data_IF_403502415232
#
_entry.id   IF_403502415232
#
_cell.length_a   1.000
_cell.length_b   1.000
_cell.length_c   1.000
_cell.angle_alpha   90.00
_cell.angle_beta   90.00
_cell.angle_gamma   90.00
#
_symmetry.space_group_name_H-M   'P 1'
#
loop_
_entity.id
_entity.type
_entity.pdbx_description
1 polymer ?
#
# COMPACT_ATOMS: atom_id res chain seq x y z
N UNK A 1 5.26 20.60 -11.86
CA UNK A 1 6.69 20.06 -12.54
C UNK A 1 7.14 18.37 -12.05
N UNK A 2 6.86 17.78 -12.95
CA UNK A 2 6.57 16.02 -13.10
C UNK A 2 7.85 16.00 -12.46
N UNK A 3 8.84 16.32 -12.62
CA UNK A 3 10.18 15.67 -12.42
C UNK A 3 10.60 15.55 -10.68
N UNK A 4 9.24 16.58 -9.96
CA UNK A 4 9.58 16.10 -8.33
C UNK A 4 8.88 14.25 -8.18
N UNK A 5 8.33 13.84 -9.18
CA UNK A 5 7.20 12.73 -9.05
C UNK A 5 8.47 11.77 -9.43
N UNK A 6 9.04 11.53 -10.85
CA UNK A 6 9.40 10.76 -11.55
C UNK A 6 10.84 10.91 -11.91
N UNK A 7 11.73 11.34 -11.14
CA UNK A 7 13.31 11.87 -11.20
C UNK A 7 14.15 10.75 -10.82
N UNK A 8 13.91 10.05 -10.00
CA UNK A 8 14.36 9.03 -9.54
C UNK A 8 13.55 7.91 -9.39
N UNK A 9 13.39 6.59 -10.07
CA UNK A 9 13.22 5.19 -9.82
C UNK A 9 13.64 4.43 -8.55
N UNK A 10 14.89 4.04 -8.31
CA UNK A 10 15.17 3.41 -7.53
C UNK A 10 14.87 4.40 -5.70
N UNK A 11 14.59 5.36 -6.09
CA UNK A 11 13.77 6.35 -4.94
C UNK A 11 12.22 5.82 -4.37
N UNK A 12 11.72 5.76 -5.93
CA UNK A 12 10.39 5.69 -5.66
C UNK A 12 9.63 4.38 -6.22
N UNK A 13 10.25 3.23 -6.13
CA UNK A 13 9.56 2.05 -6.52
C UNK A 13 9.76 0.85 -5.49
N UNK A 14 8.99 -0.07 -5.16
CA UNK A 14 9.21 -0.98 -4.06
C UNK A 14 8.92 -2.39 -5.60
N UNK A 15 9.06 -3.45 -4.33
CA UNK A 15 8.60 -4.52 -4.75
C UNK A 15 7.28 -5.32 -4.63
N UNK A 16 6.30 -5.70 -5.53
CA UNK A 16 5.34 -6.36 -4.44
C UNK A 16 4.98 -7.87 -5.30
N UNK A 17 4.30 -8.75 -4.19
CA UNK A 17 4.31 -10.19 -4.22
C UNK A 17 2.79 -10.24 -4.20
N UNK A 18 2.01 -11.38 -5.04
CA UNK A 18 0.72 -11.90 -4.69
C UNK A 18 1.36 -13.25 -4.36
N UNK A 19 0.55 -14.04 -3.53
CA UNK A 19 0.60 -15.51 -3.08
C UNK A 19 -0.67 -16.27 -3.14
N UNK A 20 -1.00 -17.03 -3.80
CA UNK A 20 -1.77 -17.91 -3.95
C UNK A 20 -1.67 -19.29 -3.53
N UNK A 21 -2.14 -20.02 -2.45
CA UNK A 21 -2.22 -21.34 -1.70
C UNK A 21 -3.53 -22.11 -2.03
N UNK A 22 -3.09 -22.84 -1.98
CA UNK A 22 -4.19 -24.32 -1.97
C UNK A 22 -4.94 -24.52 -0.91
N UNK A 23 -4.71 -24.12 0.51
CA UNK A 23 -5.55 -24.14 1.96
C UNK A 23 -5.07 -23.44 2.58
N UNK A 24 -5.59 -24.14 3.63
CA UNK A 24 -5.74 -22.51 5.20
C UNK A 24 -4.31 -22.63 5.84
N UNK A 25 -3.42 -23.83 5.76
CA UNK A 25 -2.49 -24.06 6.85
C UNK A 25 -1.75 -22.16 6.79
N UNK A 26 -1.05 -22.34 5.97
CA UNK A 26 -0.46 -20.86 6.24
C UNK A 26 -1.45 -19.51 6.80
N UNK A 27 -3.12 -19.56 6.42
CA UNK A 27 -3.64 -18.83 7.17
C UNK A 27 -3.59 -18.94 8.71
N UNK A 28 -4.08 -20.11 8.89
CA UNK A 28 -4.04 -20.83 10.25
C UNK A 28 -3.15 -20.43 11.24
N UNK A 29 -1.90 -20.39 10.48
CA UNK A 29 -0.48 -20.53 11.34
C UNK A 29 -0.37 -18.58 11.36
N UNK A 30 -0.94 -17.45 10.36
CA UNK A 30 -0.76 -16.72 10.67
C UNK A 30 -1.69 -16.18 11.99
N UNK A 31 -3.26 -16.73 12.11
CA UNK A 31 -3.98 -16.08 12.92
C UNK A 31 -3.63 -16.45 14.21
N UNK A 32 -2.95 -18.07 14.39
CA UNK A 32 -2.18 -17.98 16.00
C UNK A 32 -0.86 -17.28 16.20
N UNK A 33 -0.32 -16.91 15.12
CA UNK A 33 1.15 -16.26 15.50
C UNK A 33 0.78 -14.78 15.95
N UNK A 34 -0.55 -14.47 14.97
CA UNK A 34 -1.00 -12.63 15.14
C UNK A 34 -2.08 -12.40 16.65
N UNK A 35 -2.84 -13.31 16.50
CA UNK A 35 -3.78 -13.48 17.05
C UNK A 35 -5.08 -12.99 16.88
N UNK A 36 -4.93 -12.17 15.24
CA UNK A 36 -5.52 -11.72 14.59
C UNK A 36 -6.38 -12.64 13.11
N UNK A 37 -7.75 -12.70 13.08
CA UNK A 37 -8.40 -13.15 12.19
C UNK A 37 -8.02 -12.35 10.86
N UNK A 38 -7.43 -13.37 10.21
CA UNK A 38 -7.54 -12.92 8.49
C UNK A 38 -8.67 -11.68 8.14
N UNK A 39 -8.39 -10.81 7.38
CA UNK A 39 -9.15 -9.35 6.80
C UNK A 39 -9.46 -8.77 8.18
N UNK A 40 -9.06 -9.00 9.68
CA UNK A 40 -9.23 -8.96 10.92
C UNK A 40 -8.18 -7.73 11.25
N UNK A 41 -6.96 -8.08 11.00
CA UNK A 41 -5.60 -7.60 11.23
C UNK A 41 -4.80 -6.31 10.57
N UNK A 42 -4.38 -5.58 10.96
CA UNK A 42 -3.86 -4.61 9.59
C UNK A 42 -2.50 -5.19 8.89
N UNK A 43 -1.96 -4.22 8.21
CA UNK A 43 -0.11 -4.95 8.04
C UNK A 43 0.70 -5.75 8.81
N UNK A 44 0.85 -6.73 8.62
CA UNK A 44 2.11 -7.35 9.13
C UNK A 44 3.56 -6.73 8.52
N UNK A 45 4.15 -6.16 9.09
CA UNK A 45 5.64 -5.86 9.05
C UNK A 45 6.53 -6.49 9.69
N UNK A 46 7.85 -6.64 8.97
CA UNK A 46 9.13 -7.45 9.42
C UNK A 46 9.67 -6.28 9.27
N UNK A 47 9.89 -5.81 10.77
CA UNK A 47 10.80 -4.35 11.52
C UNK A 47 12.66 -4.94 11.04
N UNK A 48 13.05 -6.19 11.08
CA UNK A 48 14.12 -6.82 11.16
C UNK A 48 14.60 -6.85 9.55
N UNK A 49 13.29 -7.14 8.94
CA UNK A 49 13.89 -7.68 7.04
C UNK A 49 14.93 -6.79 6.67
N UNK A 50 15.83 -7.09 6.22
CA UNK A 50 16.45 -5.97 5.46
C UNK A 50 15.90 -5.88 3.95
N UNK A 51 14.72 -6.07 3.76
CA UNK A 51 13.99 -6.04 2.53
C UNK A 51 12.71 -4.89 2.82
N UNK A 52 12.78 -4.60 4.42
CA UNK A 52 11.60 -4.13 4.75
C UNK A 52 9.89 -4.79 4.28
N UNK A 53 10.00 -6.26 4.38
CA UNK A 53 8.98 -6.86 4.32
C UNK A 53 7.59 -6.36 4.37
N UNK A 54 6.57 -6.85 4.17
CA UNK A 54 5.12 -6.09 4.51
C UNK A 54 4.20 -7.52 3.74
N UNK A 55 3.00 -7.66 4.59
CA UNK A 55 2.11 -8.68 4.07
C UNK A 55 0.59 -8.41 4.65
N UNK A 56 0.01 -8.42 4.06
CA UNK A 56 -1.69 -8.00 4.00
C UNK A 56 -2.22 -9.24 4.02
N UNK A 57 -3.14 -9.78 4.90
CA UNK A 57 -3.47 -11.07 5.10
C UNK A 57 -5.08 -10.55 4.70
N UNK A 58 -5.90 -10.76 3.30
CA UNK A 58 -7.32 -10.23 3.06
C UNK A 58 -8.18 -11.25 3.93
N UNK A 59 -9.35 -10.84 4.19
CA UNK A 59 -10.86 -11.75 4.13
C UNK A 59 -10.90 -12.69 3.10
N UNK A 60 -10.93 -14.01 3.59
CA UNK A 60 -11.69 -14.89 2.70
C UNK A 60 -13.26 -15.28 2.64
N UNK A 61 -13.48 -15.42 1.66
CA UNK A 61 -12.90 -15.30 -0.32
C UNK A 61 -12.26 -13.78 -0.23
N UNK A 62 -11.52 -13.37 -0.90
CA UNK A 62 -11.05 -12.19 -1.36
C UNK A 62 -11.73 -11.76 -2.69
N UNK A 63 -11.77 -13.25 -3.42
CA UNK A 63 -12.00 -12.46 -5.19
C UNK A 63 -13.87 -13.48 -4.67
N UNK A 64 -14.46 -12.80 -6.00
CA UNK A 64 -16.04 -13.23 -6.13
C UNK A 64 -15.75 -14.54 -7.29
N UNK A 65 -16.08 -15.32 -6.73
CA UNK A 65 -15.54 -17.14 -7.58
C UNK A 65 -14.63 -17.29 -7.21
N UNK A 66 -14.39 -16.83 -5.71
CA UNK A 66 -12.82 -18.05 -5.27
C UNK A 66 -13.09 -19.09 -5.14
N UNK A 67 -12.19 -20.14 -5.25
CA UNK A 67 -12.47 -21.72 -4.98
C UNK A 67 -12.15 -21.99 -3.59
N UNK A 68 -13.06 -22.54 -2.51
CA UNK A 68 -13.08 -22.92 -1.40
C UNK A 68 -12.03 -23.09 -0.92
N UNK A 69 -10.84 -23.78 -1.50
CA UNK A 69 -9.86 -24.23 -1.31
C UNK A 69 -8.40 -23.48 -1.59
N UNK A 70 -8.78 -22.45 -2.48
CA UNK A 70 -7.67 -21.41 -2.66
C UNK A 70 -7.65 -20.39 -1.41
N UNK A 71 -6.34 -19.54 -1.31
CA UNK A 71 -6.59 -18.41 -0.52
C UNK A 71 -5.23 -17.43 -0.62
N UNK A 72 -5.43 -16.36 -0.75
CA UNK A 72 -4.66 -15.17 -1.37
C UNK A 72 -4.64 -14.17 -0.92
N UNK A 73 -2.95 -13.40 -0.35
CA UNK A 73 -2.78 -13.11 0.03
C UNK A 73 -1.67 -12.05 -0.20
N UNK A 74 -1.74 -10.56 -0.02
CA UNK A 74 -0.23 -9.58 -0.55
C UNK A 74 0.90 -9.14 -0.07
N UNK A 75 2.15 -8.85 -0.11
CA UNK A 75 2.88 -8.26 0.40
C UNK A 75 3.89 -7.67 -0.66
N UNK A 76 4.59 -6.96 -0.34
CA UNK A 76 5.66 -5.84 -0.66
C UNK A 76 6.67 -5.71 0.25
N UNK A 77 7.79 -5.13 -0.59
CA UNK A 77 9.24 -5.00 0.41
C UNK A 77 9.27 -3.34 -0.50
N UNK A 78 10.10 -2.15 0.21
CA UNK A 78 10.25 -1.38 0.43
C UNK A 78 11.69 -1.20 0.01
N UNK A 79 12.87 -1.90 0.33
CA UNK A 79 14.28 -2.37 -0.04
C UNK A 79 14.17 -3.29 -0.80
N UNK A 80 13.82 -3.65 -2.01
CA UNK A 80 14.20 -4.90 -3.07
C UNK A 80 15.22 -4.88 -3.41
N UNK A 81 16.29 -4.11 -3.45
CA UNK A 81 17.30 -4.20 -3.74
C UNK A 81 18.78 -4.60 -2.53
N UNK A 82 18.18 -4.65 -1.18
CA UNK A 82 19.16 -5.63 -0.64
C UNK A 82 18.79 -6.54 -0.54
N UNK A 83 20.25 -7.46 -0.52
CA UNK A 83 20.41 -8.71 0.14
C UNK A 83 19.17 -8.97 1.09
N UNK A 84 18.61 -10.18 1.01
CA UNK A 84 17.56 -11.00 2.08
C UNK A 84 18.54 -11.68 3.12
N UNK A 85 17.93 -11.49 4.24
CA UNK A 85 18.09 -12.54 5.68
C UNK A 85 18.02 -13.63 5.71
N UNK A 86 17.63 -14.61 4.95
CA UNK A 86 17.53 -15.88 4.40
C UNK A 86 18.01 -16.13 3.05
N UNK A 87 17.81 -15.29 2.48
CA UNK A 87 17.65 -15.70 0.90
C UNK A 87 18.99 -14.18 0.20
N UNK A 88 20.03 -15.13 -0.34
CA UNK A 88 21.59 -14.33 -0.42
C UNK A 88 21.80 -13.41 -1.82
N UNK A 89 20.25 -12.85 -1.71
CA UNK A 89 20.11 -12.19 -3.01
C UNK A 89 19.12 -11.07 -3.13
N UNK A 90 19.48 -10.00 -3.73
CA UNK A 90 18.25 -8.84 -3.55
C UNK A 90 16.78 -9.37 -4.43
N UNK A 91 15.48 -8.73 -3.52
CA UNK A 91 14.54 -9.22 -3.94
C UNK A 91 14.10 -8.87 -5.58
N UNK A 92 14.78 -7.84 -5.72
CA UNK A 92 14.14 -7.69 -7.23
C UNK A 92 15.17 -8.69 -8.59
N UNK A 93 15.91 -9.98 -8.06
CA UNK A 93 16.42 -11.00 -8.80
C UNK A 93 15.56 -12.32 -7.83
N UNK A 94 14.72 -12.02 -7.22
CA UNK A 94 14.01 -13.22 -6.58
C UNK A 94 13.09 -14.52 -7.34
N UNK A 95 12.96 -15.08 -7.65
CA UNK A 95 12.06 -16.05 -8.04
C UNK A 95 10.69 -16.31 -6.78
N UNK A 96 9.43 -16.07 -7.24
CA UNK A 96 8.36 -16.46 -6.21
C UNK A 96 8.91 -17.28 -5.14
N UNK A 97 9.43 -18.46 -5.60
CA UNK A 97 10.00 -19.57 -4.40
C UNK A 97 11.20 -18.68 -3.60
N UNK A 98 12.05 -18.13 -4.01
CA UNK A 98 13.15 -17.29 -3.01
C UNK A 98 12.26 -16.08 -1.89
N UNK A 99 11.06 -15.70 -2.67
CA UNK A 99 10.54 -14.81 -1.69
C UNK A 99 9.81 -14.86 -0.70
N UNK A 100 9.34 -16.21 -0.86
CA UNK A 100 8.57 -17.24 0.00
C UNK A 100 9.87 -18.29 1.06
N UNK A 101 10.68 -18.05 0.73
CA UNK A 101 12.02 -18.62 1.75
C UNK A 101 11.95 -17.95 2.55
N UNK A 102 12.19 -16.53 2.10
CA UNK A 102 12.50 -15.09 2.82
C UNK A 102 11.32 -15.25 3.81
N UNK A 103 10.47 -14.92 3.75
CA UNK A 103 8.63 -14.56 4.36
C UNK A 103 8.88 -15.50 5.37
N UNK A 104 8.89 -17.13 4.70
CA UNK A 104 9.16 -17.98 5.98
C UNK A 104 10.50 -18.00 7.34
N UNK A 105 11.17 -17.49 6.64
CA UNK A 105 12.78 -17.66 7.74
C UNK A 105 12.27 -16.35 8.84
N UNK A 106 11.58 -15.41 8.45
CA UNK A 106 11.03 -14.49 9.16
C UNK A 106 9.86 -14.87 10.15
N UNK A 107 9.11 -15.94 9.71
CA UNK A 107 7.78 -16.19 10.61
C UNK A 107 8.17 -17.35 11.49
N UNK A 108 9.48 -18.17 11.20
CA UNK A 108 9.72 -19.17 11.77
C UNK A 108 9.12 -20.09 11.53
N UNK A 109 8.26 -20.31 9.94
CA UNK A 109 7.30 -21.43 9.33
C UNK A 109 7.90 -22.19 8.69
N UNK A 110 7.57 -23.54 8.86
CA UNK A 110 8.01 -24.83 7.69
C UNK A 110 7.46 -24.16 6.43
N UNK A 111 8.40 -24.21 5.20
CA UNK A 111 8.26 -24.20 4.13
C UNK A 111 7.32 -24.95 3.33
N UNK A 112 7.12 -26.45 3.91
CA UNK A 112 5.62 -27.20 3.96
C UNK A 112 4.05 -26.39 4.06
N UNK A 113 4.14 -25.66 5.09
CA UNK A 113 3.04 -24.63 4.75
C UNK A 113 2.60 -23.87 3.30
N UNK A 114 3.46 -23.78 2.43
CA UNK A 114 3.84 -23.30 1.21
C UNK A 114 4.09 -23.55 0.27
N UNK A 115 4.40 -24.88 -0.03
CA UNK A 115 4.99 -25.59 -0.61
C UNK A 115 4.53 -25.72 -2.12
N UNK A 116 2.88 -25.38 -2.36
CA UNK A 116 2.02 -25.68 -3.01
C UNK A 116 1.90 -24.13 -3.76
N UNK A 117 2.20 -23.16 -3.19
CA UNK A 117 1.57 -21.90 -3.25
C UNK A 117 2.59 -21.73 -4.43
N UNK A 118 1.60 -20.43 -5.03
CA UNK A 118 2.15 -19.72 -6.48
C UNK A 118 2.52 -18.10 -5.94
N UNK A 119 3.76 -17.54 -6.00
CA UNK A 119 4.13 -16.34 -5.32
C UNK A 119 4.45 -15.80 -6.63
N UNK A 120 4.21 -14.44 -7.67
CA UNK A 120 4.33 -13.97 -8.36
C UNK A 120 4.71 -12.71 -7.74
N UNK A 121 6.49 -12.34 -8.16
CA UNK A 121 6.67 -11.13 -8.01
C UNK A 121 6.60 -10.42 -9.22
N UNK A 122 6.31 -8.87 -8.65
CA UNK A 122 5.85 -7.31 -9.24
C UNK A 122 6.56 -6.30 -9.05
N UNK A 123 7.50 -5.90 -10.19
CA UNK A 123 7.97 -4.72 -9.49
C UNK A 123 6.96 -3.37 -9.91
N UNK A 124 6.99 -2.46 -9.40
CA UNK A 124 6.17 -1.49 -9.04
C UNK A 124 6.81 -0.04 -9.28
N UNK A 125 7.44 0.59 -10.31
CA UNK A 125 8.00 1.56 -10.02
C UNK A 125 7.16 2.94 -10.04
N UNK A 126 7.61 4.26 -9.53
CA UNK A 126 7.31 5.11 -9.17
C UNK A 126 5.92 5.40 -8.10
N UNK A 127 5.55 3.77 -7.32
CA UNK A 127 4.57 3.43 -6.52
C UNK A 127 4.53 4.44 -5.37
N UNK A 128 5.44 4.83 -4.76
CA UNK A 128 5.46 5.77 -3.86
C UNK A 128 6.40 7.09 -4.31
N UNK A 129 5.91 7.70 -5.75
CA UNK A 129 6.59 8.69 -6.25
C UNK A 129 5.23 9.66 -5.33
N UNK A 130 4.62 9.89 -5.18
CA UNK A 130 3.22 10.39 -4.64
C UNK A 130 3.68 11.29 -3.23
N UNK A 131 4.48 10.29 -2.31
CA UNK A 131 5.61 10.60 -1.39
C UNK A 131 6.56 11.51 -1.04
N UNK A 132 7.13 11.30 -2.18
CA UNK A 132 8.63 12.48 -2.65
C UNK A 132 8.51 13.73 -2.50
N UNK A 133 9.25 14.17 -1.66
CA UNK A 133 9.49 15.91 -1.15
C UNK A 133 8.96 16.63 -2.74
N UNK A 134 8.32 17.64 -2.60
CA UNK A 134 7.80 18.29 -3.21
C UNK A 134 7.64 20.13 -3.00
N UNK A 135 7.33 20.69 -3.89
CA UNK A 135 6.59 21.97 -3.81
C UNK A 135 5.15 21.72 -3.74
N UNK A 136 4.31 22.73 -3.08
CA UNK A 136 2.64 22.77 -3.16
C UNK A 136 2.13 22.73 -5.10
N UNK A 137 2.89 23.23 -5.39
CA UNK A 137 2.62 24.31 -6.78
C UNK A 137 3.20 22.84 -8.03
N UNK A 138 3.65 21.75 -7.38
CA UNK A 138 4.66 20.85 -8.29
C UNK A 138 3.05 19.94 -8.69
N UNK A 139 2.15 19.48 -8.22
CA UNK A 139 0.96 19.38 -8.23
C UNK A 139 0.12 20.00 -9.20
N UNK A 140 -0.26 19.07 -10.39
CA UNK A 140 -1.99 20.02 -10.77
C UNK A 140 -2.81 19.93 -9.82
N UNK A 141 -3.89 21.40 -10.60
CA UNK A 141 -5.31 21.23 -9.66
C UNK A 141 -5.90 19.87 -10.13
N UNK A 142 -7.11 19.47 -9.66
CA UNK A 142 -8.01 18.49 -10.71
C UNK A 142 -8.38 19.18 -11.94
N UNK A 143 -8.67 20.34 -11.70
CA UNK A 143 -9.11 21.24 -13.06
C UNK A 143 -7.99 22.03 -13.30
N UNK A 144 -7.05 22.46 -13.65
CA UNK A 144 -6.13 23.03 -14.55
C UNK A 144 -7.28 24.38 -14.56
N UNK A 145 -6.05 25.36 -13.73
CA UNK A 145 -6.73 26.78 -14.74
C UNK A 145 -6.76 27.28 -16.01
N UNK A 146 -7.84 27.58 -16.08
CA UNK A 146 -8.19 27.94 -17.32
C UNK A 146 -8.00 26.71 -18.47
N UNK A 147 -8.51 25.79 -17.91
CA UNK A 147 -9.29 24.49 -18.44
C UNK A 147 -10.56 24.70 -18.34
N UNK A 148 -11.22 24.06 -19.86
CA UNK A 148 -12.29 23.88 -19.82
C UNK A 148 -12.84 22.59 -19.87
N UNK A 149 -12.48 21.54 -20.51
CA UNK A 149 -12.49 20.29 -20.62
C UNK A 149 -11.51 19.21 -20.65
N UNK A 150 -10.55 19.89 -19.68
CA UNK A 150 -9.57 19.05 -18.92
C UNK A 150 -9.56 18.55 -17.35
N UNK A 151 -9.45 17.51 -16.61
CA UNK A 151 -9.40 17.38 -15.59
C UNK A 151 -8.32 16.25 -15.37
N UNK A 152 -6.97 16.28 -14.42
CA UNK A 152 -6.24 15.14 -13.88
C UNK A 152 -7.13 14.55 -12.78
N UNK A 153 -7.44 13.41 -12.38
CA UNK A 153 -7.85 12.22 -11.61
C UNK A 153 -6.79 12.11 -10.44
N UNK A 154 -6.91 11.27 -9.52
CA UNK A 154 -6.27 10.75 -8.79
C UNK A 154 -5.04 10.90 -8.07
N UNK A 155 -4.41 10.07 -6.95
CA UNK A 155 -3.43 10.85 -5.77
C UNK A 155 -2.36 11.82 -6.26
N UNK A 156 -2.09 11.79 -7.72
CA UNK A 156 -0.96 13.01 -8.64
C UNK A 156 -1.77 14.07 -8.52
N UNK A 157 -2.72 14.81 -8.01
CA UNK A 157 -3.34 15.59 -8.36
C UNK A 157 -3.17 16.92 -6.88
N UNK A 158 -3.35 17.98 -6.60
CA UNK A 158 -3.45 19.01 -5.39
C UNK A 158 -4.39 18.94 -5.09
N UNK A 159 -5.13 18.46 -3.98
CA UNK A 159 -5.76 18.55 -3.17
C UNK A 159 -5.63 19.40 -1.84
N UNK A 160 -5.48 20.88 -1.11
CA UNK A 160 -5.13 21.11 -0.30
C UNK A 160 -5.98 20.73 1.29
N UNK A 161 -4.68 20.47 2.03
CA UNK A 161 -5.49 19.82 3.15
C UNK A 161 -5.69 18.54 3.32
N UNK A 162 -5.64 17.25 2.17
CA UNK A 162 -5.89 15.95 2.13
C UNK A 162 -4.79 15.67 2.15
N UNK A 163 -4.88 14.29 2.89
CA UNK A 163 -3.79 13.22 3.22
C UNK A 163 -3.95 12.46 1.80
N UNK A 164 -2.87 12.22 0.77
CA UNK A 164 -2.39 11.55 0.04
C UNK A 164 -2.34 10.39 0.40
N UNK A 165 -2.61 9.29 -0.21
CA UNK A 165 -2.53 7.42 0.18
C UNK A 165 -3.93 7.38 0.29
N UNK A 166 -4.96 7.97 0.18
CA UNK A 166 -6.35 7.13 0.67
C UNK A 166 -6.99 7.11 -1.10
N UNK A 167 -8.14 6.31 -1.21
CA UNK A 167 -9.41 6.46 -2.19
C UNK A 167 -9.96 6.91 -1.64
N UNK A 168 -10.23 7.82 -0.47
CA UNK A 168 -10.76 9.04 -0.65
C UNK A 168 -10.20 10.40 -1.20
N UNK A 169 -9.28 10.06 -0.85
CA UNK A 169 -8.31 11.32 -2.15
C UNK A 169 -8.73 11.56 -3.69
N UNK A 170 -8.31 9.92 -4.08
CA UNK A 170 -8.53 10.12 -5.38
C UNK A 170 -10.34 10.00 -6.01
N UNK A 171 -11.20 9.33 -5.15
CA UNK A 171 -12.55 9.55 -4.80
C UNK A 171 -12.99 11.22 -4.87
N UNK A 172 -12.40 12.12 -4.28
CA UNK A 172 -12.00 14.06 -4.19
C UNK A 172 -12.02 14.07 -5.06
N UNK A 173 -11.13 13.96 -5.93
CA UNK A 173 -10.28 14.27 -6.80
C UNK A 173 -11.22 14.21 -8.09
N UNK A 174 -11.47 13.20 -8.19
CA UNK A 174 -12.92 12.50 -9.44
C UNK A 174 -14.36 13.45 -8.94
N UNK A 175 -14.39 14.34 -7.94
CA UNK A 175 -15.83 15.04 -7.49
C UNK A 175 -15.40 16.16 -8.27
N UNK A 176 -14.45 16.89 -7.06
CA UNK A 176 -13.90 17.77 -7.82
C UNK A 176 -13.80 18.37 -9.66
N UNK A 177 -13.44 17.41 -10.21
CA UNK A 177 -13.23 17.04 -11.51
C UNK A 177 -14.84 17.20 -12.45
N UNK A 178 -15.63 16.64 -11.92
CA UNK A 178 -16.92 16.31 -12.23
C UNK A 178 -17.60 17.80 -12.14
N UNK A 179 -17.56 17.79 -10.33
CA UNK A 179 -18.63 18.75 -9.84
C UNK A 179 -18.37 20.60 -10.90
N UNK A 180 -16.88 20.74 -11.03
CA UNK A 180 -16.41 21.63 -11.70
C UNK A 180 -16.71 21.81 -13.02
N UNK A 181 -16.27 20.59 -13.82
CA UNK A 181 -16.38 20.72 -15.31
C UNK A 181 -18.01 20.53 -15.74
N UNK A 182 -18.61 19.92 -15.02
CA UNK A 182 -20.23 19.78 -15.36
C UNK A 182 -21.08 20.79 -15.18
N UNK A 183 -20.24 21.92 -13.54
CA UNK A 183 -21.48 22.96 -13.26
C UNK A 183 -22.72 22.05 -12.60
N UNK A 184 -22.07 20.89 -11.23
CA UNK A 184 -22.93 20.16 -10.60
C UNK A 184 -23.43 21.11 -9.68
N UNK A 185 -24.49 21.25 -9.26
CA UNK A 185 -24.78 22.12 -7.95
C UNK A 185 -24.47 21.41 -6.59
N UNK A 186 -23.63 20.59 -6.09
CA UNK A 186 -23.24 20.21 -4.93
C UNK A 186 -21.49 20.63 -4.58
N UNK A 187 -21.86 20.52 -3.47
CA UNK A 187 -20.25 20.90 -2.75
C UNK A 187 -19.99 19.58 -2.37
N UNK A 188 -18.39 19.56 -2.55
CA UNK A 188 -17.72 17.95 -2.42
C UNK A 188 -17.07 17.86 -0.59
N UNK A 189 -17.55 16.81 0.27
CA UNK A 189 -17.46 17.08 1.39
C UNK A 189 -16.46 17.34 2.11
N UNK A 190 -16.62 18.43 2.69
CA UNK A 190 -15.37 18.85 3.64
C UNK A 190 -14.43 17.76 4.23
N UNK A 191 -13.14 18.16 3.91
CA UNK A 191 -12.35 17.24 5.01
C UNK A 191 -12.22 17.74 6.49
N UNK A 192 -12.61 16.31 7.01
CA UNK A 192 -12.31 16.59 8.85
C UNK A 192 -10.60 16.67 9.13
N UNK A 193 -10.25 17.60 9.62
CA UNK A 193 -8.89 18.12 10.33
C UNK A 193 -8.56 17.32 11.80
N UNK A 194 -8.47 16.50 11.77
CA UNK A 194 -8.01 15.93 12.91
C UNK A 194 -7.02 16.50 13.37
N UNK A 195 -6.23 16.48 12.98
CA UNK A 195 -4.86 17.31 13.28
C UNK A 195 -4.97 18.45 13.88
N UNK A 196 -6.24 19.29 13.76
CA UNK A 196 -6.55 20.87 14.55
C UNK A 196 -6.93 20.80 15.62
N UNK A 197 -7.90 19.36 15.99
CA UNK A 197 -8.53 18.86 17.04
C UNK A 197 -7.56 19.17 18.43
N UNK A 198 -7.74 20.21 19.39
CA UNK A 198 -7.39 20.04 20.68
C UNK A 198 -7.23 18.85 21.22
N UNK A 199 -8.51 18.55 21.20
CA UNK A 199 -8.69 16.65 22.06
C UNK A 199 -7.93 15.38 21.71
N UNK A 200 -7.94 15.71 20.29
CA UNK A 200 -6.71 14.63 19.40
C UNK A 200 -5.00 15.23 19.80
N UNK A 201 -5.09 16.45 20.06
CA UNK A 201 -3.55 17.16 20.35
C UNK A 201 -3.21 16.55 21.69
N UNK A 202 -4.30 16.91 22.87
CA UNK A 202 -4.06 16.67 23.79
C UNK A 202 -3.65 14.58 24.70
N UNK A 203 -4.82 13.95 23.68
CA UNK A 203 -4.99 12.63 23.81
C UNK A 203 -3.66 11.97 22.82
N UNK A 204 -3.10 12.60 22.20
CA UNK A 204 -1.72 12.12 21.42
C UNK A 204 -0.49 12.58 22.41
N UNK A 205 -0.64 13.98 23.07
CA UNK A 205 0.83 14.71 23.89
C UNK A 205 0.48 13.20 25.27
N UNK A 206 -0.71 12.97 25.90
CA UNK A 206 -0.39 12.15 27.03
C UNK A 206 -0.29 10.72 26.54
N UNK A 207 0.11 10.40 25.30
CA UNK A 207 -0.02 8.90 24.73
C UNK A 207 1.50 8.79 24.68
N UNK A 208 2.37 10.02 24.42
CA UNK A 208 3.64 10.23 24.03
C UNK A 208 4.76 9.68 25.39
N UNK A 209 3.77 10.24 26.75
CA UNK A 209 4.60 10.04 28.02
C UNK A 209 3.55 8.66 29.06
N UNK A 210 3.14 7.72 28.67
CA UNK A 210 2.29 6.56 29.27
C UNK A 210 3.09 5.39 28.38
#
# INVERSE_FOLDING_TARGET
NPSAFNSSIPKSYWESFTVTLRDSAFFDQMEKFTGNRAGTGGLVTFKDSNWLMSIVLYHQPHFLNQPEDVQVFWGYALHPDRIGNFVAKPMSECTGADILQELCGHLNFDLEAIEKAICIPCRMPYITSMFMPRAISDRPLPVPRNSKNLAFISQFVEIPDDVVFTVEYSIRAAQIAVYELFKVDREVPPINRWDQSWKVKFDAFVKAFT
#
